data_IF_758563422404
#
_entry.id   IF_758563422404
#
_cell.length_a   1.000
_cell.length_b   1.000
_cell.length_c   1.000
_cell.angle_alpha   90.00
_cell.angle_beta   90.00
_cell.angle_gamma   90.00
#
_symmetry.space_group_name_H-M   'P 1'
#
loop_
_entity.id
_entity.type
_entity.pdbx_description
1 polymer ?
#
# COMPACT_ATOMS: atom_id res chain seq x y z
N UNK A 1 -5.58 -0.28 -23.67
CA UNK A 1 -6.23 0.78 -22.62
C UNK A 1 -5.71 0.49 -21.06
N UNK A 2 -6.85 -0.51 -20.57
CA UNK A 2 -6.97 -0.64 -19.05
C UNK A 2 -6.00 -1.64 -18.63
N UNK A 3 -5.17 -2.47 -19.34
CA UNK A 3 -4.15 -3.33 -19.50
C UNK A 3 -3.03 -3.40 -18.80
N UNK A 4 -2.75 -1.76 -19.79
CA UNK A 4 -1.64 -1.02 -20.35
C UNK A 4 -1.06 0.78 -18.96
N UNK A 5 -2.22 0.39 -18.83
CA UNK A 5 -2.03 1.55 -18.07
C UNK A 5 -2.75 1.35 -16.66
N UNK A 6 -3.33 0.44 -16.37
CA UNK A 6 -4.21 0.21 -14.71
C UNK A 6 -3.45 0.29 -13.73
N UNK A 7 -2.43 -0.11 -13.47
CA UNK A 7 -1.36 -0.30 -12.64
C UNK A 7 -0.80 1.24 -11.90
N UNK A 8 -0.37 2.02 -12.97
CA UNK A 8 0.00 3.46 -12.88
C UNK A 8 -0.30 4.63 -13.56
N UNK A 9 -1.43 4.52 -13.50
CA UNK A 9 -2.40 5.39 -14.59
C UNK A 9 -2.36 6.78 -13.52
N UNK A 10 -2.03 7.85 -13.86
CA UNK A 10 -1.51 8.98 -13.40
C UNK A 10 -3.11 9.91 -14.08
N UNK A 11 -3.59 10.54 -13.77
CA UNK A 11 -4.73 11.78 -14.30
C UNK A 11 -3.20 12.30 -14.90
N UNK A 12 -4.24 13.07 -16.47
CA UNK A 12 -3.39 13.79 -17.07
C UNK A 12 -2.53 15.02 -16.83
N UNK A 13 -3.39 15.84 -16.22
CA UNK A 13 -3.64 16.91 -15.09
C UNK A 13 -2.22 16.81 -14.11
N UNK A 14 -1.70 15.77 -13.35
CA UNK A 14 -1.17 15.74 -12.54
C UNK A 14 0.28 14.88 -12.77
N UNK A 15 -0.02 14.61 -14.00
CA UNK A 15 1.89 13.77 -14.67
C UNK A 15 2.79 15.44 -14.58
N UNK A 16 3.80 15.48 -13.96
CA UNK A 16 4.78 16.02 -13.55
C UNK A 16 4.30 16.82 -12.51
N UNK A 17 2.90 17.24 -11.62
CA UNK A 17 2.91 18.15 -10.49
C UNK A 17 3.17 17.69 -9.36
N UNK A 18 3.83 16.46 -8.97
CA UNK A 18 3.86 16.17 -7.53
C UNK A 18 4.91 15.17 -7.99
N UNK A 19 5.60 15.21 -6.76
CA UNK A 19 6.99 13.84 -7.13
C UNK A 19 6.33 12.83 -5.83
N UNK A 20 6.57 11.60 -5.96
CA UNK A 20 6.44 10.38 -5.12
C UNK A 20 6.41 10.91 -3.56
N UNK A 21 7.89 11.71 -3.24
CA UNK A 21 8.40 11.84 -1.98
C UNK A 21 7.32 13.13 -1.21
N UNK A 22 7.16 14.06 -1.90
CA UNK A 22 6.01 15.15 -1.66
C UNK A 22 4.67 14.62 -1.33
N UNK A 23 4.15 13.52 -1.95
CA UNK A 23 3.02 12.85 -1.69
C UNK A 23 3.75 12.04 -0.51
N UNK A 24 4.14 11.18 -0.41
CA UNK A 24 4.36 10.01 0.55
C UNK A 24 4.71 10.99 2.10
N UNK A 25 5.42 12.81 2.16
CA UNK A 25 5.54 13.23 3.22
C UNK A 25 3.83 13.40 3.37
N UNK A 26 3.09 13.81 2.89
CA UNK A 26 1.62 14.34 3.38
C UNK A 26 0.64 13.04 3.04
N UNK A 27 0.46 12.35 2.53
CA UNK A 27 -0.30 11.33 2.21
C UNK A 27 0.02 10.02 3.29
N UNK A 28 1.13 9.93 3.61
CA UNK A 28 1.51 8.26 4.60
C UNK A 28 2.64 8.89 5.79
N UNK A 29 2.07 8.61 7.36
CA UNK A 29 2.28 9.10 8.17
C UNK A 29 3.84 8.47 8.86
N UNK A 30 4.04 7.08 7.83
CA UNK A 30 5.57 6.80 7.66
C UNK A 30 6.81 7.00 6.56
N UNK A 31 6.02 8.02 5.71
CA UNK A 31 6.68 8.94 4.86
C UNK A 31 7.81 8.16 3.89
N UNK A 32 7.47 6.44 3.65
CA UNK A 32 8.03 6.13 2.49
C UNK A 32 7.18 4.67 2.08
N UNK A 33 7.43 4.08 1.17
CA UNK A 33 6.61 2.84 0.54
C UNK A 33 7.11 1.76 1.74
N UNK A 34 6.41 1.13 1.71
CA UNK A 34 6.25 -0.52 2.76
C UNK A 34 7.50 -1.45 1.83
N UNK A 35 8.16 -1.88 2.34
CA UNK A 35 9.49 -2.71 1.64
C UNK A 35 8.83 -4.14 1.82
N UNK A 36 8.93 -5.42 0.44
CA UNK A 36 8.21 -6.29 0.14
C UNK A 36 7.99 -6.91 1.76
N UNK A 37 8.85 -7.44 2.47
CA UNK A 37 9.31 -8.05 3.44
C UNK A 37 8.01 -7.92 4.93
N UNK A 38 7.84 -6.56 4.67
CA UNK A 38 6.66 -6.21 5.85
C UNK A 38 5.70 -6.58 5.22
N UNK A 39 4.90 -6.40 3.95
CA UNK A 39 4.03 -6.78 3.67
C UNK A 39 3.54 -8.58 3.93
N UNK A 40 4.72 -8.96 3.38
CA UNK A 40 5.12 -10.51 3.00
C UNK A 40 4.83 -10.91 5.19
N UNK A 41 5.05 -10.17 5.90
CA UNK A 41 5.48 -10.92 6.97
C UNK A 41 3.95 -11.06 7.71
N UNK A 42 2.91 -9.77 7.06
CA UNK A 42 1.74 -9.73 7.03
C UNK A 42 0.53 -11.27 6.84
N UNK A 43 1.08 -11.12 5.50
CA UNK A 43 0.64 -12.98 5.29
C UNK A 43 0.64 -13.86 5.91
N UNK A 44 1.99 -13.93 6.13
CA UNK A 44 2.74 -15.03 6.81
C UNK A 44 2.02 -15.25 8.05
N UNK A 45 2.01 -13.78 9.15
CA UNK A 45 1.13 -13.88 10.08
C UNK A 45 -0.64 -14.57 10.05
N UNK A 46 -1.38 -14.31 9.08
CA UNK A 46 -2.34 -14.56 8.79
C UNK A 46 -2.36 -15.97 8.19
N UNK A 47 -1.27 -16.62 7.80
CA UNK A 47 -1.33 -18.31 7.42
C UNK A 47 -1.19 -18.67 8.63
N UNK A 48 -0.66 -18.40 9.91
CA UNK A 48 0.16 -19.01 11.20
C UNK A 48 -1.47 -19.33 11.89
N UNK A 49 -0.69 -20.16 12.73
CA UNK A 49 -1.64 -20.70 14.30
C UNK A 49 -2.15 -19.25 15.00
N UNK A 50 -1.20 -18.38 14.99
CA UNK A 50 -1.55 -17.18 15.40
C UNK A 50 -2.92 -16.23 14.97
N UNK A 51 -3.12 -16.71 13.92
CA UNK A 51 -4.51 -15.76 13.31
C UNK A 51 -5.59 -16.69 13.35
N UNK A 52 -5.36 -17.98 14.16
CA UNK A 52 -6.43 -19.26 14.16
C UNK A 52 -7.90 -18.92 13.62
N UNK A 53 -8.33 -17.83 14.94
CA UNK A 53 -9.47 -16.77 15.17
C UNK A 53 -10.14 -15.63 14.19
N UNK A 54 -8.74 -15.43 13.62
CA UNK A 54 -9.47 -14.46 12.61
C UNK A 54 -9.76 -14.37 11.21
N UNK A 55 -11.17 -14.40 11.10
CA UNK A 55 -11.84 -14.07 9.99
C UNK A 55 -12.49 -13.98 9.46
N UNK A 56 -12.94 -13.21 8.29
CA UNK A 56 -13.97 -12.26 7.76
C UNK A 56 -13.66 -10.45 7.75
N UNK A 57 -12.19 -10.35 7.90
CA UNK A 57 -11.40 -9.28 8.07
C UNK A 57 -10.48 -9.24 7.00
N UNK A 58 -10.16 -7.83 6.93
CA UNK A 58 -9.09 -6.98 5.78
C UNK A 58 -8.40 -6.34 6.91
N UNK A 59 -6.70 -6.61 6.69
CA UNK A 59 -5.67 -6.38 7.33
C UNK A 59 -5.10 -5.17 6.53
N UNK A 60 -5.11 -4.33 6.87
CA UNK A 60 -4.46 -2.81 6.11
C UNK A 60 -2.87 -3.05 6.59
N UNK A 61 -1.97 -2.70 5.53
CA UNK A 61 -0.88 -2.29 5.29
C UNK A 61 -0.71 -1.09 4.39
N UNK A 62 -0.67 0.00 4.87
CA UNK A 62 -0.85 1.21 4.62
C UNK A 62 0.25 2.27 4.66
N UNK A 63 1.06 1.89 5.94
CA UNK A 63 1.54 3.02 6.25
C UNK A 63 0.82 3.95 7.18
N UNK A 64 -0.31 4.18 7.64
CA UNK A 64 -0.73 4.87 8.11
C UNK A 64 -1.14 6.15 6.95
N UNK A 65 -1.79 5.49 6.07
CA UNK A 65 -2.42 6.47 4.77
C UNK A 65 -4.21 6.86 5.11
N UNK A 66 -4.74 5.64 5.66
CA UNK A 66 -5.96 6.38 5.42
C UNK A 66 -6.63 5.90 7.91
#
# INVERSE_FOLDING_TARGET
MAAEHGASYQHPELVGKQELSEWLDTAVALRRLAEPSEIAAGYAFLASDDAAYMTGRTLQFDGGMF
#
